data_IF_399110239650
#
_entry.id   IF_399110239650
#
_cell.length_a   1.000
_cell.length_b   1.000
_cell.length_c   1.000
_cell.angle_alpha   90.00
_cell.angle_beta   90.00
_cell.angle_gamma   90.00
#
_symmetry.space_group_name_H-M   'P 1'
#
loop_
_entity.id
_entity.type
_entity.pdbx_description
1 polymer ?
#
# COMPACT_ATOMS: atom_id res chain seq x y z
N UNK A 1 -20.92 54.65 35.79
CA UNK A 1 -21.44 53.49 35.38
C UNK A 1 -21.89 53.63 34.07
N UNK A 2 -22.76 54.49 32.84
CA UNK A 2 -23.16 54.37 31.75
C UNK A 2 -22.44 53.46 30.67
N UNK A 3 -21.12 54.16 30.57
CA UNK A 3 -19.66 53.92 29.78
C UNK A 3 -19.14 52.53 30.16
N UNK A 4 -19.16 52.53 31.42
CA UNK A 4 -18.60 50.55 31.84
C UNK A 4 -19.36 49.49 31.32
N UNK A 5 -21.03 50.12 31.78
CA UNK A 5 -21.86 48.79 31.19
C UNK A 5 -21.21 48.73 29.21
N UNK A 6 -21.51 50.31 28.62
CA UNK A 6 -21.23 49.69 27.40
C UNK A 6 -20.09 48.94 26.82
N UNK A 7 -18.58 49.26 27.94
CA UNK A 7 -17.41 48.50 26.96
C UNK A 7 -17.73 47.32 27.68
N UNK A 8 -18.43 46.82 28.65
CA UNK A 8 -19.07 45.18 29.35
C UNK A 8 -19.77 44.94 27.85
N UNK A 9 -20.75 45.08 27.57
CA UNK A 9 -21.68 44.90 26.65
C UNK A 9 -20.75 44.65 25.68
N UNK A 10 -19.77 45.47 24.90
CA UNK A 10 -18.70 45.57 23.78
C UNK A 10 -17.96 43.55 23.70
N UNK A 11 -17.56 44.16 24.99
CA UNK A 11 -16.61 42.68 25.19
C UNK A 11 -17.45 41.83 24.93
N UNK A 12 -18.13 41.36 25.53
CA UNK A 12 -19.12 40.11 26.10
C UNK A 12 -19.31 39.72 24.50
N UNK A 13 -19.93 40.90 23.64
CA UNK A 13 -20.70 40.60 22.44
C UNK A 13 -19.20 40.33 21.24
N UNK A 14 -18.44 40.89 21.58
CA UNK A 14 -16.97 40.10 20.58
C UNK A 14 -16.42 39.12 21.27
N UNK A 15 -16.50 38.43 22.53
CA UNK A 15 -16.45 37.30 22.81
C UNK A 15 -17.31 36.17 22.24
N UNK A 16 -18.73 36.35 22.23
CA UNK A 16 -19.72 35.44 21.37
C UNK A 16 -19.43 35.40 20.13
N UNK A 17 -19.19 36.51 19.41
CA UNK A 17 -18.84 36.89 18.25
C UNK A 17 -17.55 35.64 17.98
N UNK A 18 -16.33 35.27 18.61
CA UNK A 18 -15.19 34.92 18.78
C UNK A 18 -15.30 33.40 18.83
N UNK A 19 -16.40 33.21 19.80
CA UNK A 19 -16.66 31.77 19.96
C UNK A 19 -17.94 31.30 18.59
N UNK A 20 -18.61 32.02 18.28
CA UNK A 20 -19.55 31.70 17.33
C UNK A 20 -18.74 31.52 15.75
N UNK A 21 -17.61 32.53 15.18
CA UNK A 21 -16.52 32.02 14.48
C UNK A 21 -15.95 31.06 14.23
N UNK A 22 -15.43 30.64 16.14
CA UNK A 22 -14.49 29.39 16.11
C UNK A 22 -15.18 28.02 16.29
N UNK A 23 -16.75 28.21 15.99
CA UNK A 23 -17.70 27.01 16.18
C UNK A 23 -18.22 26.19 14.56
N UNK A 24 -18.04 27.63 14.00
CA UNK A 24 -18.31 27.11 12.44
C UNK A 24 -16.67 27.32 11.84
N UNK A 25 -15.51 27.56 11.91
CA UNK A 25 -14.96 27.06 11.68
C UNK A 25 -14.17 25.51 11.94
N UNK A 26 -14.47 25.23 13.29
CA UNK A 26 -14.76 23.50 13.34
C UNK A 26 -15.40 22.65 12.45
N UNK A 27 -16.67 23.33 13.33
CA UNK A 27 -17.61 22.68 11.95
C UNK A 27 -17.42 22.00 10.46
N UNK A 28 -17.01 23.72 9.96
CA UNK A 28 -16.50 23.32 8.94
C UNK A 28 -15.42 22.18 8.55
N UNK A 29 -14.65 22.86 9.11
CA UNK A 29 -13.33 21.47 9.50
C UNK A 29 -13.41 19.99 9.41
N UNK A 30 -14.22 19.90 10.29
CA UNK A 30 -14.92 18.40 10.32
C UNK A 30 -15.43 17.80 9.61
N UNK A 31 -16.48 18.73 8.73
CA UNK A 31 -17.22 18.15 7.82
C UNK A 31 -17.61 17.99 6.62
N UNK A 32 -16.91 19.71 6.00
CA UNK A 32 -16.70 19.60 4.95
C UNK A 32 -14.95 20.21 4.23
N UNK A 33 -13.97 20.13 5.17
CA UNK A 33 -12.90 20.47 5.07
C UNK A 33 -12.15 19.04 3.59
N UNK A 34 -11.96 19.68 2.51
CA UNK A 34 -11.69 18.79 1.37
C UNK A 34 -9.97 18.27 1.72
N UNK A 35 -9.69 16.93 2.04
CA UNK A 35 -8.06 17.00 1.97
C UNK A 35 -7.74 15.81 0.94
N UNK A 36 -6.81 16.05 -0.06
CA UNK A 36 -6.41 14.98 -0.73
C UNK A 36 -5.38 14.11 -0.13
N UNK A 37 -6.13 12.45 -0.48
CA UNK A 37 -5.16 11.83 0.71
C UNK A 37 -3.71 10.81 -0.20
N UNK A 38 -3.98 11.00 -1.87
CA UNK A 38 -3.33 10.35 -2.63
C UNK A 38 -4.29 10.88 -4.06
N UNK A 39 -3.48 10.17 -5.30
CA UNK A 39 -3.51 10.26 -6.49
C UNK A 39 -2.73 9.27 -7.33
N UNK A 40 -3.46 9.12 -8.30
CA UNK A 40 -3.25 7.90 -9.35
C UNK A 40 -3.29 8.61 -10.77
N UNK A 41 -2.24 8.04 -11.59
CA UNK A 41 -2.06 8.76 -13.34
C UNK A 41 -2.04 7.64 -14.10
N UNK A 42 -2.96 7.51 -14.85
CA UNK A 42 -3.07 6.73 -15.76
C UNK A 42 -1.82 6.32 -16.81
N UNK A 43 -1.68 5.03 -17.57
CA UNK A 43 -0.33 4.90 -18.29
C UNK A 43 0.06 5.88 -19.79
N UNK A 44 -1.01 6.40 -20.27
CA UNK A 44 -0.89 7.46 -20.76
C UNK A 44 -0.31 8.86 -20.50
N UNK A 45 -0.91 9.22 -18.93
CA UNK A 45 -0.43 10.69 -18.47
C UNK A 45 -1.60 11.75 -19.01
N UNK A 46 -2.65 11.27 -19.42
CA UNK A 46 -3.47 12.20 -19.79
C UNK A 46 -4.48 12.13 -18.74
N UNK A 47 -5.05 10.82 -17.98
CA UNK A 47 -6.05 11.06 -16.71
C UNK A 47 -5.64 11.17 -15.11
N UNK A 48 -5.92 11.84 -14.75
CA UNK A 48 -5.58 11.72 -13.26
C UNK A 48 -6.70 11.53 -12.10
N UNK A 49 -6.32 10.33 -11.54
CA UNK A 49 -7.88 10.43 -10.05
C UNK A 49 -7.14 10.54 -8.71
N UNK A 50 -8.36 11.50 -8.08
CA UNK A 50 -7.83 11.97 -6.76
C UNK A 50 -8.79 11.37 -6.22
N UNK A 51 -7.84 10.58 -4.96
CA UNK A 51 -9.18 10.48 -3.79
C UNK A 51 -8.86 11.11 -2.49
N UNK A 52 -10.08 11.81 -2.13
CA UNK A 52 -10.61 12.77 -1.07
C UNK A 52 -10.82 12.08 -0.07
N UNK A 53 -10.57 12.54 1.36
CA UNK A 53 -11.05 12.26 2.05
C UNK A 53 -12.07 13.83 2.85
N UNK A 54 -13.51 14.02 2.73
CA UNK A 54 -14.24 15.01 3.40
C UNK A 54 -14.62 15.23 4.60
N UNK A 55 -14.04 16.24 5.58
CA UNK A 55 -14.16 16.30 7.00
C UNK A 55 -13.41 15.37 7.63
N UNK A 56 -13.31 15.53 9.15
CA UNK A 56 -13.08 13.92 9.35
C UNK A 56 -13.91 12.61 10.45
N UNK A 57 -13.65 11.44 10.25
CA UNK A 57 -14.70 10.55 10.57
C UNK A 57 -15.68 10.55 11.69
N UNK A 58 -16.19 10.55 11.14
CA UNK A 58 -17.73 10.37 12.18
C UNK A 58 -17.47 9.65 13.49
N UNK A 59 -17.30 10.86 14.62
CA UNK A 59 -16.82 10.31 16.33
C UNK A 59 -18.24 9.29 16.87
N UNK A 60 -17.77 8.46 17.64
CA UNK A 60 -17.15 7.75 18.09
C UNK A 60 -16.82 6.14 16.89
N UNK A 61 -15.68 6.05 16.32
CA UNK A 61 -15.73 4.89 15.39
C UNK A 61 -16.93 5.03 13.90
N UNK A 62 -17.12 6.06 14.05
CA UNK A 62 -18.29 6.45 12.29
C UNK A 62 -17.10 6.01 11.33
N UNK A 63 -18.15 6.17 10.48
CA UNK A 63 -17.37 6.18 8.93
C UNK A 63 -16.86 7.17 8.40
N UNK A 64 -15.93 7.39 7.46
CA UNK A 64 -15.47 8.50 6.91
C UNK A 64 -15.54 8.67 5.71
N UNK A 65 -16.17 9.94 5.13
CA UNK A 65 -16.46 10.25 3.96
C UNK A 65 -15.44 10.58 2.84
N UNK A 66 -15.41 10.03 1.76
CA UNK A 66 -14.54 10.12 0.97
C UNK A 66 -15.44 10.42 -0.51
N UNK A 67 -14.21 10.75 -1.54
CA UNK A 67 -14.51 11.20 -3.10
C UNK A 67 -13.41 10.62 -3.86
N UNK A 68 -13.44 10.44 -4.84
CA UNK A 68 -13.07 9.93 -6.07
C UNK A 68 -13.31 10.79 -6.84
N UNK A 69 -12.44 11.61 -7.53
CA UNK A 69 -12.67 12.69 -9.03
C UNK A 69 -11.62 12.48 -9.82
N UNK A 70 -12.03 11.99 -10.90
CA UNK A 70 -11.10 11.89 -11.71
C UNK A 70 -10.85 13.14 -13.20
N UNK A 71 -9.93 13.18 -13.54
CA UNK A 71 -9.90 14.57 -14.08
C UNK A 71 -9.18 14.60 -15.50
N UNK A 72 -8.76 14.62 -16.56
CA UNK A 72 -8.50 14.82 -17.80
C UNK A 72 -8.03 16.61 -17.93
N UNK A 73 -6.47 16.33 -18.23
CA UNK A 73 -5.53 17.43 -17.97
C UNK A 73 -5.58 18.45 -16.48
N UNK A 74 -6.85 19.19 -16.87
CA UNK A 74 -7.26 20.22 -15.74
C UNK A 74 -8.60 20.20 -15.08
N UNK A 75 -9.52 19.33 -16.16
CA UNK A 75 -11.36 19.42 -16.32
C UNK A 75 -11.75 17.90 -15.63
N UNK A 76 -12.25 18.24 -14.60
CA UNK A 76 -13.52 17.38 -13.81
C UNK A 76 -14.17 16.50 -14.73
N UNK A 77 -14.01 15.09 -15.17
CA UNK A 77 -15.06 14.67 -16.21
C UNK A 77 -15.56 13.65 -15.05
N UNK A 78 -15.80 13.08 -14.62
CA UNK A 78 -16.36 12.33 -13.31
C UNK A 78 -16.09 12.28 -11.61
N UNK A 79 -16.88 12.32 -10.81
CA UNK A 79 -16.80 12.09 -9.28
C UNK A 79 -17.83 10.90 -8.83
N UNK A 80 -17.10 10.43 -8.02
CA UNK A 80 -18.10 9.32 -7.20
C UNK A 80 -17.72 9.96 -5.76
N UNK A 81 -18.95 9.71 -4.69
CA UNK A 81 -18.98 10.10 -3.03
C UNK A 81 -18.87 8.71 -2.33
N UNK A 82 -18.50 8.82 -1.75
CA UNK A 82 -18.42 7.31 -0.97
C UNK A 82 -18.50 7.28 0.51
N UNK A 83 -18.86 6.49 1.15
CA UNK A 83 -18.21 6.35 2.60
C UNK A 83 -17.83 4.92 3.01
N UNK A 84 -16.77 5.02 3.89
CA UNK A 84 -15.59 4.46 3.91
C UNK A 84 -16.42 3.71 5.63
N UNK A 85 -16.11 2.50 6.04
CA UNK A 85 -16.38 2.01 7.42
C UNK A 85 -15.11 1.53 7.85
N UNK A 86 -14.45 2.26 8.28
CA UNK A 86 -13.01 1.93 9.15
C UNK A 86 -12.59 2.58 10.30
N UNK A 87 -13.44 1.69 11.47
CA UNK A 87 -13.54 1.74 13.12
C UNK A 87 -13.32 3.40 13.26
N UNK A 88 -13.83 4.42 12.73
CA UNK A 88 -13.23 6.01 13.12
C UNK A 88 -11.81 6.00 12.14
N UNK A 89 -11.26 4.87 11.59
CA UNK A 89 -9.92 5.53 11.01
C UNK A 89 -10.25 6.68 9.75
N UNK A 90 -8.93 7.40 9.25
CA UNK A 90 -9.22 8.50 8.36
C UNK A 90 -8.99 7.33 6.78
N UNK A 91 -9.10 7.95 6.03
CA UNK A 91 -9.47 7.87 4.72
C UNK A 91 -7.63 7.68 4.49
N UNK A 92 -6.91 7.13 3.56
CA UNK A 92 -5.75 7.03 3.20
C UNK A 92 -5.39 6.02 2.18
N UNK A 93 -4.20 5.97 1.49
CA UNK A 93 -3.76 5.85 0.28
C UNK A 93 -4.38 4.16 -0.10
N UNK A 94 -4.04 3.65 1.44
CA UNK A 94 -4.21 2.04 1.53
C UNK A 94 -5.71 1.77 1.89
N UNK A 95 -6.74 2.72 1.81
CA UNK A 95 -8.34 2.38 1.22
C UNK A 95 -8.29 1.97 0.35
N UNK A 96 -7.64 2.11 -0.71
CA UNK A 96 -8.06 1.89 -2.81
C UNK A 96 -6.94 1.38 -3.25
N UNK A 97 -7.27 0.22 -3.92
CA UNK A 97 -6.71 -0.33 -5.44
C UNK A 97 -7.32 0.46 -6.76
N UNK A 98 -6.43 1.09 -7.46
CA UNK A 98 -6.46 1.47 -8.47
C UNK A 98 -6.47 0.51 -9.60
N UNK A 99 -7.13 0.31 -10.61
CA UNK A 99 -6.33 -0.21 -11.89
C UNK A 99 -7.41 0.63 -13.26
N UNK A 100 -6.24 0.47 -13.93
CA UNK A 100 -6.65 1.82 -15.42
C UNK A 100 -6.41 0.69 -16.06
N UNK A 101 -7.88 1.06 -17.06
CA UNK A 101 -8.28 0.42 -18.61
C UNK A 101 -8.16 1.25 -19.65
N UNK A 102 -8.62 1.08 -20.91
CA UNK A 102 -8.21 2.27 -22.18
C UNK A 102 -9.61 3.12 -22.07
N UNK A 103 -10.65 2.95 -21.25
CA UNK A 103 -11.94 3.52 -21.43
C UNK A 103 -12.54 3.78 -20.41
N UNK A 104 -11.83 3.45 -18.81
CA UNK A 104 -12.24 3.90 -17.57
C UNK A 104 -11.35 3.46 -16.68
N UNK A 105 -11.42 3.91 -15.54
CA UNK A 105 -10.41 3.27 -14.26
C UNK A 105 -11.53 2.71 -13.73
N UNK A 106 -10.92 1.79 -12.64
CA UNK A 106 -12.00 1.21 -11.77
C UNK A 106 -10.97 1.04 -10.43
N UNK A 107 -11.74 1.38 -9.45
CA UNK A 107 -11.41 1.76 -7.89
C UNK A 107 -11.99 0.43 -6.85
N UNK A 108 -11.37 0.01 -6.67
CA UNK A 108 -11.53 -1.16 -5.30
C UNK A 108 -11.31 -0.41 -3.71
N UNK A 109 -12.57 0.18 -3.22
CA UNK A 109 -12.63 0.44 -1.82
C UNK A 109 -12.72 -0.44 -0.59
N UNK A 110 -11.39 -0.35 0.06
CA UNK A 110 -11.83 -1.77 1.38
C UNK A 110 -11.60 -0.78 2.52
N UNK A 111 -12.89 -1.57 3.12
CA UNK A 111 -12.89 -0.58 4.57
C UNK A 111 -12.76 -1.60 5.28
N UNK A 112 -12.25 -1.57 7.48
CA UNK A 112 -12.55 -2.88 8.28
C UNK A 112 -13.73 -3.32 8.51
N UNK A 113 -14.80 -2.33 8.26
CA UNK A 113 -15.72 -2.80 8.68
C UNK A 113 -17.28 -2.83 7.75
N UNK A 114 -17.05 -3.01 6.48
CA UNK A 114 -17.67 -3.14 5.28
C UNK A 114 -16.84 -4.09 4.21
N UNK A 115 -18.10 -4.55 3.29
CA UNK A 115 -17.53 -5.39 1.97
C UNK A 115 -16.97 -4.34 0.71
N UNK A 116 -16.61 -4.35 0.61
CA UNK A 116 -15.09 -4.05 -0.66
C UNK A 116 -16.27 -3.10 -1.34
N UNK A 117 -15.94 -2.24 -1.80
CA UNK A 117 -17.04 -1.47 -2.85
C UNK A 117 -16.32 -0.97 -4.09
N UNK A 118 -16.70 -1.54 -5.27
CA UNK A 118 -16.41 -1.38 -6.74
C UNK A 118 -16.63 0.09 -6.97
N UNK A 119 -16.03 0.93 -7.79
CA UNK A 119 -16.28 1.95 -8.50
C UNK A 119 -15.57 1.76 -9.93
N UNK A 120 -16.37 2.56 -11.22
CA UNK A 120 -15.95 2.50 -12.15
C UNK A 120 -16.29 3.88 -12.63
N UNK A 121 -14.97 4.74 -13.31
CA UNK A 121 -15.42 5.63 -13.74
C UNK A 121 -14.65 5.74 -15.11
N UNK A 122 -16.17 6.40 -16.15
CA UNK A 122 -15.88 5.99 -16.90
C UNK A 122 -15.42 7.36 -17.86
N UNK A 123 -14.26 7.34 -19.06
CA UNK A 123 -14.01 8.51 -19.55
C UNK A 123 -14.71 9.07 -20.00
N UNK A 124 -16.22 8.83 -20.49
CA UNK A 124 -17.22 9.36 -20.86
C UNK A 124 -17.87 10.30 -19.92
N UNK A 125 -17.42 10.18 -18.72
CA UNK A 125 -18.34 11.00 -17.07
C UNK A 125 -19.18 10.35 -16.35
N UNK A 126 -19.43 8.46 -17.28
CA UNK A 126 -20.50 8.23 -16.54
C UNK A 126 -19.72 7.34 -15.02
N UNK A 127 -20.47 6.67 -13.96
CA UNK A 127 -19.95 6.45 -13.13
C UNK A 127 -20.68 5.32 -12.19
N UNK A 128 -20.04 4.09 -12.11
CA UNK A 128 -20.66 2.99 -11.95
C UNK A 128 -20.13 2.38 -10.46
N UNK A 129 -21.22 1.95 -9.28
CA UNK A 129 -20.75 1.95 -7.93
C UNK A 129 -21.64 0.50 -8.15
N UNK A 130 -20.79 -0.29 -7.60
CA UNK A 130 -21.79 -1.90 -6.62
C UNK A 130 -20.32 -2.45 -5.86
N UNK A 131 -21.44 -2.77 -4.63
CA UNK A 131 -20.83 -3.47 -3.45
C UNK A 131 -20.30 -5.20 -3.60
N UNK A 132 -19.37 -5.24 -3.65
CA UNK A 132 -18.94 -6.57 -4.22
C UNK A 132 -19.51 -7.21 -2.55
N UNK A 133 -19.79 -8.72 -3.16
CA UNK A 133 -20.78 -9.89 -1.87
C UNK A 133 -18.90 -10.57 -1.62
N UNK A 134 -19.47 -10.96 -0.28
CA UNK A 134 -18.63 -12.17 0.36
C UNK A 134 -17.87 -13.48 -0.82
N UNK A 135 -18.71 -13.21 -1.98
CA UNK A 135 -18.38 -14.76 -2.91
C UNK A 135 -19.21 -14.41 -4.20
N UNK A 136 -18.15 -13.88 -5.22
CA UNK A 136 -18.22 -14.50 -6.24
C UNK A 136 -17.33 -14.10 -7.30
N UNK A 137 -16.62 -15.35 -7.47
CA UNK A 137 -15.65 -16.25 -8.58
C UNK A 137 -16.02 -15.27 -9.98
N UNK A 138 -15.01 -14.90 -10.09
CA UNK A 138 -15.30 -13.77 -11.39
C UNK A 138 -15.94 -14.82 -12.44
N UNK A 139 -16.41 -14.38 -12.81
CA UNK A 139 -17.54 -15.04 -14.37
C UNK A 139 -16.10 -13.98 -15.54
N UNK A 140 -15.63 -14.32 -16.27
CA UNK A 140 -14.84 -14.45 -17.24
C UNK A 140 -15.39 -13.75 -18.20
N UNK A 141 -15.53 -12.34 -18.17
CA UNK A 141 -15.79 -11.31 -19.52
C UNK A 141 -14.16 -11.26 -20.49
N UNK A 142 -14.17 -11.92 -21.53
CA UNK A 142 -13.05 -11.93 -22.18
C UNK A 142 -13.25 -10.44 -22.83
N UNK A 143 -12.58 -9.53 -22.42
CA UNK A 143 -12.19 -8.38 -23.13
C UNK A 143 -10.64 -8.05 -22.92
N UNK A 144 -10.39 -8.18 -24.34
CA UNK A 144 -8.52 -8.02 -24.56
C UNK A 144 -8.21 -6.66 -24.37
N UNK A 145 -8.01 -6.36 -22.99
CA UNK A 145 -7.56 -4.93 -22.58
C UNK A 145 -6.18 -5.51 -21.84
N UNK A 146 -5.49 -4.40 -22.34
CA UNK A 146 -4.09 -4.93 -21.85
C UNK A 146 -3.92 -4.20 -20.60
N UNK A 147 -4.33 -4.85 -19.27
CA UNK A 147 -3.92 -4.48 -18.20
C UNK A 147 -2.24 -3.91 -17.27
N UNK A 148 -2.53 -2.62 -17.00
CA UNK A 148 -0.98 -1.73 -16.49
C UNK A 148 -1.30 -1.69 -14.85
N UNK A 149 -0.60 -2.50 -13.90
CA UNK A 149 -0.24 -2.23 -12.78
C UNK A 149 0.75 -1.15 -12.82
N UNK A 150 0.53 0.02 -12.20
CA UNK A 150 1.57 1.49 -11.86
C UNK A 150 2.84 0.56 -10.95
N UNK A 151 3.40 0.26 -11.39
CA UNK A 151 5.26 0.10 -11.07
C UNK A 151 5.79 1.32 -10.47
N UNK A 152 6.58 1.49 -8.93
CA UNK A 152 7.34 2.21 -8.83
C UNK A 152 8.53 2.73 -9.53
N UNK A 153 9.00 3.76 -9.27
CA UNK A 153 10.10 3.85 -10.66
C UNK A 153 11.37 3.46 -10.22
N UNK A 154 12.01 2.72 -10.80
CA UNK A 154 13.30 2.20 -11.00
C UNK A 154 14.80 3.11 -10.26
N UNK A 155 15.77 2.55 -9.93
CA UNK A 155 16.72 3.45 -9.11
C UNK A 155 17.70 2.83 -10.34
N UNK A 156 18.20 4.09 -10.76
CA UNK A 156 19.32 3.66 -12.02
C UNK A 156 20.62 3.57 -11.12
N UNK A 157 21.05 2.27 -11.37
CA UNK A 157 22.35 1.87 -10.91
C UNK A 157 23.26 1.45 -12.16
N UNK A 158 24.42 2.38 -12.48
CA UNK A 158 25.49 1.62 -13.30
C UNK A 158 25.78 0.77 -13.93
N UNK A 159 26.10 0.70 -15.16
CA UNK A 159 26.19 -0.38 -16.08
C UNK A 159 27.46 -1.32 -15.90
N UNK A 160 27.74 -2.48 -15.63
CA UNK A 160 29.09 -3.43 -16.00
C UNK A 160 28.53 -4.80 -15.94
N UNK A 161 28.81 -5.63 -17.04
CA UNK A 161 28.59 -6.90 -17.51
C UNK A 161 27.64 -7.48 -18.26
N UNK A 162 27.48 -7.62 -19.32
CA UNK A 162 26.09 -8.17 -20.26
C UNK A 162 26.01 -8.99 -20.99
N UNK A 163 26.63 -10.24 -20.20
CA UNK A 163 26.30 -11.61 -21.35
C UNK A 163 25.79 -12.62 -20.34
N UNK A 164 25.97 -12.93 -19.60
CA UNK A 164 25.50 -13.57 -18.47
C UNK A 164 23.67 -13.34 -17.46
N UNK A 165 23.81 -11.89 -17.52
CA UNK A 165 22.61 -11.04 -17.04
C UNK A 165 21.69 -11.32 -17.81
N UNK A 166 21.70 -11.64 -19.37
CA UNK A 166 20.05 -11.48 -19.77
C UNK A 166 19.03 -12.52 -19.31
N UNK A 167 19.39 -14.39 -19.03
CA UNK A 167 19.00 -15.12 -18.41
C UNK A 167 18.69 -14.91 -17.01
N UNK A 168 19.38 -14.40 -16.22
CA UNK A 168 19.27 -13.87 -15.02
C UNK A 168 18.23 -13.09 -14.65
N UNK A 169 17.96 -11.79 -15.72
CA UNK A 169 17.08 -10.85 -15.55
C UNK A 169 15.70 -11.41 -15.93
N UNK A 170 15.73 -12.13 -17.34
CA UNK A 170 14.67 -12.61 -17.86
C UNK A 170 13.48 -13.42 -16.40
N UNK A 171 14.56 -14.20 -16.01
CA UNK A 171 14.30 -14.94 -14.81
C UNK A 171 13.66 -13.83 -13.21
N UNK A 172 14.28 -13.04 -13.14
CA UNK A 172 13.91 -11.97 -11.95
C UNK A 172 12.92 -11.38 -12.18
N UNK A 173 12.38 -10.74 -13.89
CA UNK A 173 11.56 -9.67 -14.45
C UNK A 173 10.02 -11.11 -14.07
N UNK A 174 10.19 -12.37 -14.46
CA UNK A 174 8.90 -12.73 -14.18
C UNK A 174 8.97 -13.17 -12.37
N UNK A 175 9.92 -12.81 -11.85
CA UNK A 175 9.82 -13.15 -10.35
C UNK A 175 8.93 -11.68 -9.74
N UNK A 176 9.04 -10.63 -10.14
CA UNK A 176 8.47 -9.71 -9.67
C UNK A 176 7.38 -9.06 -9.68
N UNK A 177 5.80 -10.05 -9.61
CA UNK A 177 4.76 -9.79 -9.41
C UNK A 177 3.80 -11.22 -8.49
N UNK A 178 3.81 -11.09 -7.59
CA UNK A 178 2.86 -11.73 -6.91
C UNK A 178 1.30 -11.09 -6.91
N UNK A 179 0.64 -11.95 -6.93
CA UNK A 179 -1.17 -11.74 -7.13
C UNK A 179 -1.61 -11.90 -5.79
N UNK A 180 -2.27 -10.77 -5.12
CA UNK A 180 -3.17 -11.10 -4.28
C UNK A 180 -4.78 -11.61 -4.65
N UNK A 181 -5.51 -12.52 -4.18
CA UNK A 181 -7.04 -12.77 -4.04
C UNK A 181 -7.58 -11.54 -3.44
N UNK A 182 -7.89 -10.80 -3.60
CA UNK A 182 -8.93 -9.90 -2.95
C UNK A 182 -9.95 -10.11 -1.68
N UNK A 183 -10.66 -11.65 -2.09
CA UNK A 183 -11.26 -12.00 -2.00
C UNK A 183 -11.26 -12.75 -0.21
N UNK A 184 -10.03 -13.31 0.24
CA UNK A 184 -9.59 -13.83 1.41
C UNK A 184 -8.48 -13.49 1.46
N UNK A 185 -7.98 -12.13 0.79
CA UNK A 185 -6.41 -12.11 1.43
C UNK A 185 -5.03 -12.95 1.25
N UNK A 186 -5.26 -14.51 -0.03
CA UNK A 186 -4.84 -15.31 -0.65
C UNK A 186 -3.66 -14.74 -1.25
N UNK A 187 -2.44 -14.95 -0.52
CA UNK A 187 -1.24 -13.94 -1.92
C UNK A 187 -0.52 -15.15 -2.68
N UNK A 188 -0.37 -15.02 -4.00
CA UNK A 188 0.19 -15.92 -4.72
C UNK A 188 1.52 -15.04 -5.67
N UNK A 189 2.22 -16.31 -5.87
CA UNK A 189 3.26 -16.18 -6.74
C UNK A 189 3.58 -17.41 -7.25
N UNK A 190 3.90 -17.46 -8.92
CA UNK A 190 4.32 -18.27 -9.51
C UNK A 190 5.72 -18.15 -10.02
N UNK A 191 7.17 -18.78 -10.32
CA UNK A 191 8.24 -18.89 -10.20
C UNK A 191 8.19 -19.00 -11.76
N UNK A 192 7.17 -20.40 -12.03
CA UNK A 192 7.17 -20.55 -13.76
C UNK A 192 5.56 -21.05 -13.52
N UNK A 193 5.35 -21.60 -14.97
CA UNK A 193 3.76 -22.41 -15.30
C UNK A 193 3.18 -23.81 -13.98
N UNK A 194 4.52 -24.33 -13.18
CA UNK A 194 4.22 -25.35 -12.76
C UNK A 194 4.50 -24.93 -11.26
N UNK A 195 5.52 -24.47 -11.20
CA UNK A 195 6.09 -24.12 -9.54
C UNK A 195 5.14 -22.82 -9.38
N UNK A 196 4.57 -22.71 -8.22
CA UNK A 196 4.20 -21.85 -7.37
C UNK A 196 4.27 -22.06 -6.08
N UNK A 197 3.65 -21.03 -4.92
CA UNK A 197 3.90 -20.61 -3.30
C UNK A 197 2.49 -20.05 -3.26
N UNK A 198 1.99 -19.73 -2.55
CA UNK A 198 1.01 -18.59 -1.93
C UNK A 198 0.80 -18.77 -0.50
N UNK A 199 0.70 -17.44 0.22
CA UNK A 199 0.24 -17.52 1.68
C UNK A 199 -1.13 -17.68 1.66
N UNK A 200 -1.67 -18.01 2.24
CA UNK A 200 -3.32 -18.58 2.58
C UNK A 200 -3.41 -18.43 4.18
N UNK A 201 -4.46 -17.01 4.17
CA UNK A 201 -5.16 -16.90 5.40
C UNK A 201 -5.31 -17.67 6.25
N UNK A 202 -5.47 -17.78 7.29
CA UNK A 202 -6.28 -19.14 8.17
C UNK A 202 -6.49 -18.29 9.03
N UNK A 203 -6.53 -17.68 10.08
CA UNK A 203 -7.23 -16.47 11.16
C UNK A 203 -6.69 -15.41 10.74
N UNK A 204 -8.13 -14.62 11.30
CA UNK A 204 -8.59 -12.85 10.90
C UNK A 204 -8.76 -12.01 12.39
N UNK A 205 -8.11 -11.26 12.85
CA UNK A 205 -8.70 -10.73 13.90
C UNK A 205 -7.91 -9.22 14.22
N UNK A 206 -9.05 -8.19 14.20
CA UNK A 206 -8.46 -6.50 14.30
C UNK A 206 -7.82 -6.34 13.44
N UNK A 207 -7.95 -6.61 12.27
CA UNK A 207 -6.63 -6.01 11.00
C UNK A 207 -6.36 -6.94 11.09
N UNK A 208 -5.27 -7.89 11.22
CA UNK A 208 -4.58 -9.06 11.28
C UNK A 208 -4.87 -10.39 11.05
N UNK A 209 -3.98 -10.62 10.29
CA UNK A 209 -3.78 -12.01 9.39
C UNK A 209 -3.24 -13.45 10.04
N UNK A 210 -3.30 -14.51 10.35
CA UNK A 210 -2.40 -15.87 10.44
C UNK A 210 -2.41 -16.49 9.22
N UNK A 211 -0.70 -16.93 8.53
CA UNK A 211 -0.80 -17.33 7.22
C UNK A 211 -0.47 -18.65 7.61
N UNK A 212 -0.55 -19.23 6.47
CA UNK A 212 -0.22 -20.71 6.27
C UNK A 212 0.58 -20.48 4.49
N UNK A 213 2.00 -21.00 4.28
CA UNK A 213 2.43 -21.56 3.39
C UNK A 213 2.13 -22.65 2.60
N UNK A 214 1.39 -22.29 1.14
CA UNK A 214 1.04 -23.66 0.21
C UNK A 214 1.95 -23.74 -0.98
N UNK A 215 2.71 -24.84 -1.75
CA UNK A 215 3.02 -24.85 -2.64
C UNK A 215 2.50 -25.88 -3.51
N UNK A 216 2.55 -25.34 -4.78
CA UNK A 216 2.00 -26.34 -6.02
C UNK A 216 3.23 -26.51 -6.95
N UNK A 217 3.19 -27.26 -7.89
CA UNK A 217 4.69 -28.26 -8.76
C UNK A 217 3.47 -28.62 -9.65
N UNK A 218 2.17 -28.07 -10.46
CA UNK A 218 1.52 -28.56 -11.35
C UNK A 218 0.33 -27.26 -12.18
N UNK A 219 0.88 -26.29 -11.71
CA UNK A 219 0.48 -24.87 -12.08
C UNK A 219 -0.74 -24.40 -11.07
N UNK A 220 -0.98 -24.99 -10.21
CA UNK A 220 -1.78 -24.45 -9.08
C UNK A 220 -3.21 -25.59 -9.19
N UNK A 221 -2.81 -26.28 -10.01
CA UNK A 221 -4.15 -27.75 -10.08
C UNK A 221 -4.41 -28.42 -8.06
N UNK A 222 -3.15 -28.38 -8.02
CA UNK A 222 -3.00 -28.92 -6.54
C UNK A 222 -2.06 -28.36 -5.35
N UNK A 223 -2.72 -28.01 -4.01
CA UNK A 223 -1.27 -27.07 -3.32
C UNK A 223 -1.21 -28.17 -1.97
N UNK A 224 -0.23 -28.24 -1.52
CA UNK A 224 0.39 -28.53 -0.82
C UNK A 224 1.16 -27.68 0.50
N UNK A 225 0.36 -27.93 1.62
CA UNK A 225 0.67 -27.19 2.97
C UNK A 225 1.96 -27.48 3.03
N UNK A 226 3.23 -26.33 3.50
CA UNK A 226 4.57 -26.88 3.47
C UNK A 226 4.84 -26.23 4.64
N UNK A 227 4.00 -24.91 5.42
CA UNK A 227 4.67 -24.61 6.73
C UNK A 227 3.25 -23.96 7.09
N UNK A 228 2.87 -24.11 8.62
CA UNK A 228 2.17 -23.45 9.12
C UNK A 228 2.02 -22.62 9.88
N UNK A 229 3.15 -21.93 9.86
CA UNK A 229 3.30 -20.77 10.52
C UNK A 229 4.98 -20.16 9.83
N UNK A 230 5.01 -19.87 8.83
CA UNK A 230 5.89 -18.62 8.01
C UNK A 230 6.60 -17.51 8.64
N UNK A 231 5.51 -17.09 9.56
CA UNK A 231 5.54 -15.75 10.40
C UNK A 231 6.40 -15.99 11.72
N UNK A 232 6.46 -17.06 12.17
CA UNK A 232 6.97 -17.15 13.40
C UNK A 232 5.62 -17.15 14.68
N UNK A 233 4.93 -16.84 14.22
CA UNK A 233 3.29 -16.68 15.14
C UNK A 233 3.01 -14.81 15.27
N UNK A 234 3.93 -14.37 14.06
CA UNK A 234 3.29 -12.90 14.53
C UNK A 234 2.16 -12.79 13.24
N UNK A 235 1.38 -11.85 13.34
CA UNK A 235 -0.28 -11.77 12.78
C UNK A 235 0.13 -10.25 12.13
N UNK A 236 -0.13 -10.07 11.10
CA UNK A 236 -0.24 -8.89 10.29
C UNK A 236 -0.70 -8.51 9.15
N UNK A 237 -0.49 -8.26 8.02
CA UNK A 237 -0.69 -7.66 6.55
C UNK A 237 -0.23 -8.19 5.71
N UNK A 238 0.30 -9.65 4.75
CA UNK A 238 0.93 -9.65 4.06
C UNK A 238 1.50 -8.24 2.80
N UNK A 239 2.75 -8.21 2.69
CA UNK A 239 3.06 -7.36 1.81
C UNK A 239 3.84 -7.69 0.48
N UNK A 240 3.97 -9.41 0.27
CA UNK A 240 4.52 -9.49 -1.06
C UNK A 240 4.88 -10.99 -0.42
N UNK A 241 5.23 -12.23 -1.64
CA UNK A 241 5.65 -13.28 -1.02
C UNK A 241 6.47 -13.52 -2.77
N UNK A 242 7.61 -14.00 -2.94
CA UNK A 242 8.40 -13.67 -4.35
C UNK A 242 9.76 -15.09 -3.88
N UNK A 243 9.81 -15.46 -4.85
CA UNK A 243 10.77 -16.82 -5.21
C UNK A 243 12.03 -16.39 -5.91
N UNK A 244 13.07 -16.83 -5.96
CA UNK A 244 14.19 -16.53 -6.80
C UNK A 244 15.00 -17.61 -7.80
N UNK A 245 14.11 -18.52 -6.95
CA UNK A 245 14.08 -20.06 -7.26
C UNK A 245 13.65 -21.06 -6.26
N UNK A 246 13.32 -22.64 -6.82
CA UNK A 246 12.88 -23.48 -5.60
C UNK A 246 13.04 -23.56 -4.31
N UNK A 247 14.19 -23.09 -3.85
CA UNK A 247 14.59 -22.94 -2.85
C UNK A 247 14.45 -21.70 -2.11
N UNK A 248 14.84 -20.46 -2.50
CA UNK A 248 15.26 -19.19 -1.89
C UNK A 248 13.89 -18.32 -2.37
N UNK A 249 13.29 -17.67 -1.49
CA UNK A 249 12.78 -17.02 -1.59
C UNK A 249 12.27 -16.19 -0.43
N UNK A 250 11.29 -14.83 -0.51
CA UNK A 250 11.30 -13.60 0.77
C UNK A 250 9.86 -13.46 0.81
N UNK A 251 8.97 -13.47 2.05
CA UNK A 251 7.88 -13.15 2.28
C UNK A 251 7.76 -11.59 3.15
N UNK A 252 7.07 -10.74 2.63
CA UNK A 252 6.91 -9.52 3.61
C UNK A 252 5.44 -9.33 4.88
N UNK A 253 5.64 -8.95 5.84
CA UNK A 253 4.63 -8.51 6.80
C UNK A 253 4.75 -7.73 7.75
N UNK A 254 3.25 -6.67 7.06
CA UNK A 254 2.92 -5.35 7.71
C UNK A 254 2.53 -5.63 9.05
N UNK A 255 2.53 -4.78 10.55
CA UNK A 255 1.32 -4.61 11.58
C UNK A 255 0.06 -4.24 10.66
N UNK A 256 -1.15 -4.22 11.70
CA UNK A 256 -1.77 -3.72 11.11
C UNK A 256 -2.34 -2.68 10.60
N UNK A 257 -1.85 -1.55 11.33
CA UNK A 257 -1.79 0.15 11.04
C UNK A 257 -0.57 0.40 9.52
N UNK A 258 -0.09 -1.00 9.02
CA UNK A 258 0.87 -0.65 8.12
C UNK A 258 1.87 0.36 8.51
N UNK A 259 2.10 0.94 9.25
CA UNK A 259 3.28 1.44 9.80
C UNK A 259 4.52 1.07 9.79
N UNK A 260 4.84 -0.81 10.10
CA UNK A 260 6.17 -0.98 10.42
C UNK A 260 5.81 -2.05 9.36
N UNK A 261 6.80 -2.90 9.11
CA UNK A 261 6.77 -4.05 8.24
C UNK A 261 8.64 -5.13 8.66
N UNK A 262 8.40 -6.27 8.44
CA UNK A 262 9.44 -7.01 8.48
C UNK A 262 9.26 -7.82 7.66
N UNK A 263 10.52 -8.12 7.14
CA UNK A 263 10.85 -9.69 5.73
C UNK A 263 11.05 -10.58 6.66
N UNK A 264 11.43 -11.64 6.01
CA UNK A 264 10.88 -13.10 6.27
C UNK A 264 11.63 -13.89 5.03
N UNK A 265 13.04 -14.45 5.26
CA UNK A 265 13.26 -15.54 3.82
C UNK A 265 13.81 -16.94 4.61
N UNK A 266 13.31 -17.27 3.25
CA UNK A 266 13.41 -18.76 3.23
C UNK A 266 14.52 -19.31 2.30
N UNK A 267 15.71 -20.50 2.43
CA UNK A 267 16.39 -21.06 1.95
C UNK A 267 16.03 -22.31 1.48
N UNK A 268 14.59 -23.11 1.56
CA UNK A 268 14.78 -24.48 2.03
C UNK A 268 13.48 -24.86 0.90
N UNK A 269 12.58 -23.48 0.18
CA UNK A 269 11.28 -23.03 -0.52
C UNK A 269 9.93 -22.89 -0.09
N UNK A 270 10.24 -22.30 1.40
CA UNK A 270 9.21 -21.99 2.15
C UNK A 270 8.66 -22.76 3.64
N UNK A 271 9.41 -24.02 3.51
CA UNK A 271 9.38 -24.78 4.55
C UNK A 271 9.89 -24.31 6.09
N UNK A 272 10.56 -23.04 5.63
CA UNK A 272 11.32 -22.48 7.14
C UNK A 272 11.27 -20.67 6.91
N UNK A 273 10.96 -20.33 7.47
CA UNK A 273 11.99 -18.95 7.09
C UNK A 273 12.59 -18.19 8.83
N UNK A 274 13.21 -17.50 8.21
CA UNK A 274 14.13 -16.66 9.11
C UNK A 274 14.10 -14.91 9.19
N UNK A 275 13.77 -14.08 9.80
CA UNK A 275 13.45 -12.99 10.01
C UNK A 275 14.74 -12.02 9.47
N UNK A 276 14.52 -11.08 8.18
CA UNK A 276 16.13 -10.17 7.79
C UNK A 276 15.84 -9.20 8.87
N UNK A 277 17.28 -9.39 8.99
CA UNK A 277 17.71 -8.19 10.56
C UNK A 277 18.47 -7.33 9.60
N UNK A 278 18.79 -5.96 9.42
CA UNK A 278 19.44 -5.16 8.91
C UNK A 278 20.41 -4.69 9.85
N UNK A 279 21.10 -3.96 9.46
CA UNK A 279 22.57 -3.42 10.40
C UNK A 279 22.00 -2.27 10.64
N UNK A 280 21.54 -1.81 11.02
CA UNK A 280 20.65 -0.34 11.09
C UNK A 280 21.64 1.05 12.20
N UNK A 281 22.19 0.31 12.63
CA UNK A 281 23.26 0.47 13.31
C UNK A 281 25.02 1.38 12.74
N UNK A 282 24.51 0.92 11.32
CA UNK A 282 25.56 1.09 10.60
C UNK A 282 24.97 2.53 9.26
N UNK A 283 23.79 2.65 9.68
CA UNK A 283 23.50 4.11 8.76
C UNK A 283 23.94 5.38 9.36
N UNK A 284 24.84 6.18 8.35
CA UNK A 284 25.59 7.08 8.77
C UNK A 284 24.83 8.32 8.39
N UNK A 285 23.74 8.35 7.51
CA UNK A 285 22.85 9.72 6.83
C UNK A 285 21.17 9.11 6.43
N UNK A 286 21.03 9.94 6.85
CA UNK A 286 19.16 9.86 6.70
C UNK A 286 18.56 10.42 5.59
N UNK A 287 17.79 10.66 4.79
CA UNK A 287 17.33 11.04 3.82
C UNK A 287 16.58 12.53 4.35
N UNK A 288 16.49 13.56 3.37
CA UNK A 288 16.38 14.76 3.62
C UNK A 288 15.03 15.31 4.62
N UNK A 289 14.04 14.69 4.00
CA UNK A 289 13.33 14.88 4.84
C UNK A 289 13.06 14.66 6.16
N UNK A 290 14.11 13.78 6.50
CA UNK A 290 13.81 12.85 8.64
C UNK A 290 14.58 14.53 9.10
N UNK A 291 14.97 15.13 8.17
CA UNK A 291 15.69 16.49 8.77
C UNK A 291 14.33 17.82 9.08
N UNK A 292 12.84 17.48 8.15
CA UNK A 292 12.52 18.67 8.11
C UNK A 292 10.96 18.33 9.49
N UNK A 293 10.82 16.63 9.29
CA UNK A 293 10.01 16.09 10.07
C UNK A 293 10.59 15.53 11.52
N UNK A 294 12.24 15.56 11.97
CA UNK A 294 12.50 15.27 12.86
C UNK A 294 12.66 13.79 12.91
N UNK A 295 12.81 13.14 12.12
CA UNK A 295 12.60 11.52 12.14
C UNK A 295 14.32 11.02 12.48
N UNK A 296 14.18 10.03 13.20
CA UNK A 296 15.75 9.10 13.63
C UNK A 296 16.29 8.14 12.93
N UNK A 297 16.79 7.39 13.16
CA UNK A 297 16.75 6.20 12.48
C UNK A 297 15.86 4.69 13.02
N UNK A 298 15.57 5.26 14.47
CA UNK A 298 14.80 4.15 14.99
C UNK A 298 12.85 4.23 14.17
N UNK A 299 13.02 5.59 13.17
CA UNK A 299 11.70 5.70 12.99
C UNK A 299 11.58 4.87 11.70
N UNK A 300 12.60 4.18 11.24
CA UNK A 300 12.97 4.27 9.54
C UNK A 300 12.15 2.25 10.14
N UNK A 301 11.19 2.12 10.50
CA UNK A 301 11.42 0.26 10.64
C UNK A 301 10.11 -0.28 9.46
N UNK A 302 9.70 0.55 8.03
CA UNK A 302 8.91 -0.11 7.07
C UNK A 302 9.91 -1.09 6.32
N UNK A 303 10.08 -2.17 6.28
CA UNK A 303 10.54 -2.34 5.35
C UNK A 303 10.41 -3.05 4.19
N UNK A 304 10.75 -2.11 3.29
CA UNK A 304 9.55 -2.60 1.71
C UNK A 304 10.17 -4.16 1.39
N UNK A 305 9.57 -4.76 0.05
CA UNK A 305 9.69 -6.09 -0.17
C UNK A 305 10.57 -5.73 -1.34
N UNK A 306 11.92 -6.54 -1.21
CA UNK A 306 12.89 -6.33 -1.86
C UNK A 306 13.30 -5.89 -3.49
N UNK A 307 13.85 -5.38 -4.33
CA UNK A 307 14.28 -5.03 -5.45
C UNK A 307 15.53 -5.85 -5.97
N UNK A 308 15.18 -6.58 -7.37
CA UNK A 308 15.97 -7.67 -7.47
C UNK A 308 16.84 -7.19 -8.43
N UNK A 309 18.05 -6.39 -8.13
CA UNK A 309 19.20 -6.20 -8.83
C UNK A 309 19.98 -7.41 -9.63
N UNK A 310 21.03 -7.01 -10.54
CA UNK A 310 21.67 -8.06 -11.71
C UNK A 310 22.20 -9.15 -10.68
N UNK A 311 23.05 -9.27 -9.47
CA UNK A 311 23.37 -9.83 -9.17
C UNK A 311 23.18 -9.96 -7.17
N UNK A 312 21.94 -9.09 -6.95
CA UNK A 312 22.25 -8.20 -5.58
C UNK A 312 20.44 -8.15 -5.49
N UNK A 313 20.56 -7.88 -4.03
CA UNK A 313 19.20 -7.88 -3.64
C UNK A 313 19.10 -6.20 -2.64
N UNK A 314 18.33 -5.33 -3.41
CA UNK A 314 17.86 -4.44 -1.98
C UNK A 314 16.92 -4.32 -1.42
N UNK A 315 16.99 -3.92 -0.05
CA UNK A 315 16.13 -3.29 0.67
C UNK A 315 15.82 -1.93 0.69
N UNK A 316 14.66 -1.34 0.90
CA UNK A 316 14.92 0.19 1.43
C UNK A 316 13.93 0.08 2.11
N UNK A 317 14.11 1.13 3.22
CA UNK A 317 13.85 1.03 4.69
C UNK A 317 13.15 2.43 4.93
N UNK A 318 12.03 2.71 5.12
CA UNK A 318 10.86 3.78 4.86
C UNK A 318 10.28 4.13 6.43
N UNK A 319 9.92 5.11 6.79
CA UNK A 319 9.08 5.24 7.57
C UNK A 319 7.87 4.78 7.98
N UNK A 320 6.97 4.40 6.74
CA UNK A 320 5.89 4.27 6.42
C UNK A 320 5.87 3.55 4.88
N UNK A 321 4.44 2.69 4.73
CA UNK A 321 4.42 1.86 3.72
C UNK A 321 4.10 3.42 2.55
N UNK A 322 4.81 2.92 0.91
CA UNK A 322 4.63 3.92 0.04
C UNK A 322 5.33 5.40 -0.04
N UNK A 323 6.21 5.20 1.33
CA UNK A 323 7.52 6.73 1.01
C UNK A 323 8.48 6.06 0.42
N UNK A 324 8.92 6.97 -0.81
CA UNK A 324 9.59 6.93 -1.61
C UNK A 324 10.87 7.19 -0.64
N UNK A 325 11.35 7.80 -0.16
CA UNK A 325 12.35 8.21 0.73
C UNK A 325 12.56 7.74 2.03
N UNK A 326 14.16 6.91 1.69
CA UNK A 326 14.54 5.69 2.44
C UNK A 326 15.87 5.54 2.37
N UNK A 327 16.25 4.46 3.56
CA UNK A 327 17.75 3.88 4.00
C UNK A 327 17.56 2.97 3.00
N UNK A 328 18.59 2.86 2.19
CA UNK A 328 18.88 1.63 1.48
C UNK A 328 20.10 0.83 1.82
N UNK A 329 19.73 -0.26 1.65
CA UNK A 329 20.50 -1.47 2.02
C UNK A 329 20.81 -2.59 1.18
N UNK A 330 21.59 -3.42 1.01
CA UNK A 330 22.11 -3.80 -0.13
C UNK A 330 23.26 -5.68 0.28
N UNK A 331 22.41 -6.81 -0.56
CA UNK A 331 22.71 -8.24 -0.54
C UNK A 331 23.93 -8.32 -1.25
N UNK A 332 24.96 -9.12 -1.14
CA UNK A 332 25.43 -9.46 -2.65
C UNK A 332 25.59 -10.96 -2.28
N UNK A 333 24.95 -11.23 -1.72
CA UNK A 333 25.27 -13.38 -1.12
C UNK A 333 23.61 -13.94 -0.94
N UNK A 334 22.63 -13.03 -1.32
CA UNK A 334 21.08 -13.89 -1.33
C UNK A 334 20.58 -13.63 -0.09
N UNK A 335 21.04 -12.35 0.38
CA UNK A 335 19.92 -11.94 1.69
C UNK A 335 21.13 -13.04 3.07
N UNK A 336 21.98 -13.50 3.28
CA UNK A 336 23.05 -13.54 4.11
C UNK A 336 23.41 -12.70 4.95
N UNK A 337 24.19 -11.84 4.43
CA UNK A 337 24.78 -9.87 4.87
C UNK A 337 24.11 -9.43 4.25
N UNK A 338 23.75 -7.93 5.08
CA UNK A 338 23.49 -6.91 4.35
C UNK A 338 24.41 -5.54 4.83
N UNK A 339 24.08 -4.17 3.51
CA UNK A 339 25.31 -3.52 3.67
C UNK A 339 24.44 -2.43 3.83
N UNK A 340 24.66 -1.18 4.70
CA UNK A 340 23.88 0.14 4.07
C UNK A 340 24.93 0.47 2.83
N UNK A 341 23.91 1.27 2.18
CA UNK A 341 24.44 1.70 0.64
C UNK A 341 24.28 3.38 0.46
N UNK A 342 23.76 3.94 1.25
CA UNK A 342 22.73 5.27 1.72
C UNK A 342 21.55 5.62 1.71
N UNK A 343 21.36 6.48 1.10
CA UNK A 343 19.71 7.04 1.07
C UNK A 343 19.10 7.35 0.11
N UNK A 344 17.96 7.05 -0.87
CA UNK A 344 16.95 7.75 -1.83
C UNK A 344 17.88 9.37 -2.06
N UNK A 345 17.98 9.45 -3.38
CA UNK A 345 17.97 10.71 -3.92
C UNK A 345 16.73 11.22 -4.17
N UNK A 346 16.09 12.57 -3.96
CA UNK A 346 14.72 13.00 -4.78
C UNK A 346 15.44 13.96 -5.91
#
# INVERSE_FOLDING_TARGET
MKNFLKIMLCTIGSILVGVIVFVFFISYTANYKKTTCDTSVSPDGKHELVLQAIGEPKFPFGSASGRLVLMEEKDKIAQADFELRNDGGSITSNCWIVTWYENYVKVILSGEEQFDEQIILNFDGTVDMKQLPDTEVAEQENDTSVEYTTKPDSIDLGESNQKNITEQVDKAKKAESWTMDESNGTMYFFLDEQNGWRLVVVDAAAGSRFYVMERTADGGDTWERINEDPFDNQAGVAEGVMFLDDNFGIAGLAGASQSHSTLYITKDGGRSFGEIKLPMSTVTELPESAKEYGFTVEDYDYLNMPQIGATTLIIMVTTDKGDNDGIVFESEDGGGTWKYRGVTQN
#
